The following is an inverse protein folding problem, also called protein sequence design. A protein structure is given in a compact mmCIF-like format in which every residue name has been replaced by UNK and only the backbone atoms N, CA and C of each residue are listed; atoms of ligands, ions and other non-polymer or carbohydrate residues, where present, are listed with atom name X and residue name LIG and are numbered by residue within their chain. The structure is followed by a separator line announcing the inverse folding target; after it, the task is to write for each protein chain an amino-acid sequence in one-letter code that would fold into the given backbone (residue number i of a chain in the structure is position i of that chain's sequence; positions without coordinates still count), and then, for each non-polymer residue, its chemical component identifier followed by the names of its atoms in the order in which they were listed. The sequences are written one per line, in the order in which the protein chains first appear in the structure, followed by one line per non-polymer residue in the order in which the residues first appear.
data_IF_121476314514
#
_entry.id   IF_121476314514
#
_cell.length_a   1.000
_cell.length_b   1.000
_cell.length_c   1.000
_cell.angle_alpha   90.00
_cell.angle_beta   90.00
_cell.angle_gamma   90.00
#
_symmetry.space_group_name_H-M   'P 1'
#
loop_
_entity.id
_entity.type
_entity.pdbx_description
1 polymer ?
#
# COMPACT_ATOMS: atom_id res chain seq x y z
N UNK A 1 5.42 8.08 28.31
CA UNK A 1 6.81 7.86 27.35
C UNK A 1 7.08 6.49 26.84
N UNK A 2 6.96 5.91 25.80
CA UNK A 2 6.65 4.46 25.76
C UNK A 2 8.10 4.35 24.87
N UNK A 3 9.07 3.65 25.92
CA UNK A 3 10.16 2.95 25.74
C UNK A 3 10.02 1.58 24.59
N UNK A 4 9.68 2.17 23.43
CA UNK A 4 9.45 1.04 22.54
C UNK A 4 11.07 1.01 21.59
N UNK A 5 11.53 0.33 21.20
CA UNK A 5 13.13 0.90 20.18
C UNK A 5 12.83 0.23 18.85
N UNK A 6 12.23 1.76 18.07
CA UNK A 6 12.29 1.31 16.76
C UNK A 6 13.25 1.44 16.23
N UNK A 7 14.36 0.87 16.47
CA UNK A 7 15.66 0.10 16.07
C UNK A 7 15.57 -0.88 15.24
N UNK A 8 14.41 -2.20 16.09
CA UNK A 8 14.50 -3.75 16.00
C UNK A 8 14.12 -3.42 14.45
N UNK A 9 13.33 -2.70 13.55
CA UNK A 9 13.09 -2.72 12.17
C UNK A 9 13.63 -2.22 11.21
N UNK A 10 15.11 -1.70 11.49
CA UNK A 10 15.83 -1.64 10.56
C UNK A 10 16.24 -2.44 10.04
N UNK A 11 15.79 -2.51 8.15
CA UNK A 11 16.32 -3.80 7.49
C UNK A 11 17.19 -2.87 6.97
N UNK A 12 18.92 -3.51 6.80
CA UNK A 12 19.62 -2.32 6.02
C UNK A 12 19.35 -2.80 3.92
N UNK A 13 18.57 -3.98 3.85
CA UNK A 13 18.60 -4.42 2.31
C UNK A 13 17.14 -3.55 1.68
N UNK A 14 16.14 -3.21 2.72
CA UNK A 14 15.19 -2.02 2.81
C UNK A 14 15.52 -1.24 2.54
N UNK A 15 16.50 -0.55 3.13
CA UNK A 15 16.75 0.87 3.56
C UNK A 15 18.24 0.82 1.82
N UNK A 16 18.90 -0.01 1.65
CA UNK A 16 18.91 -0.26 0.35
C UNK A 16 18.03 0.23 -0.83
N UNK A 17 17.42 -0.85 -0.66
CA UNK A 17 16.15 -0.41 -2.08
C UNK A 17 15.54 1.14 -1.70
N UNK A 18 15.44 1.65 -0.46
CA UNK A 18 14.78 3.04 -0.58
C UNK A 18 15.65 4.27 -1.10
N UNK A 19 17.20 3.72 -0.85
CA UNK A 19 18.28 4.50 -1.98
C UNK A 19 17.87 4.57 -3.21
N UNK A 20 17.75 3.01 -4.01
CA UNK A 20 17.74 3.13 -4.96
C UNK A 20 16.62 4.07 -5.87
N UNK A 21 15.33 4.20 -4.78
CA UNK A 21 14.21 4.76 -5.22
C UNK A 21 13.99 6.48 -5.07
N UNK A 22 15.31 6.76 -4.77
CA UNK A 22 15.62 8.30 -4.37
C UNK A 22 15.13 9.10 -5.89
N UNK A 23 14.67 10.23 -5.65
CA UNK A 23 14.07 10.48 -6.91
C UNK A 23 12.94 10.43 -7.40
N UNK A 24 12.45 9.47 -7.06
CA UNK A 24 10.88 8.70 -7.82
C UNK A 24 10.04 8.88 -6.22
N UNK A 25 8.76 9.09 -7.33
CA UNK A 25 7.69 8.98 -6.31
C UNK A 25 7.37 7.52 -6.33
N UNK A 26 6.66 8.13 -4.70
CA UNK A 26 6.54 6.70 -4.08
C UNK A 26 5.51 7.14 -3.18
N UNK A 27 4.47 5.83 -3.02
CA UNK A 27 3.15 5.58 -1.74
C UNK A 27 4.18 4.89 -0.67
N UNK A 28 4.42 5.18 0.39
CA UNK A 28 4.66 5.11 1.69
C UNK A 28 3.61 4.73 3.21
N UNK A 29 3.74 3.32 3.12
CA UNK A 29 2.85 2.68 4.10
C UNK A 29 3.27 2.73 5.25
N UNK A 30 3.35 3.36 6.55
CA UNK A 30 3.67 3.31 7.77
C UNK A 30 3.17 2.01 8.88
N UNK A 31 4.18 2.16 9.56
CA UNK A 31 3.76 0.64 10.59
C UNK A 31 2.42 1.05 11.55
N UNK A 32 2.71 2.54 11.63
CA UNK A 32 1.32 2.86 12.85
C UNK A 32 0.25 3.04 11.92
N UNK A 33 0.16 2.38 10.72
CA UNK A 33 -1.40 2.57 9.76
C UNK A 33 -1.41 3.72 8.98
N UNK A 34 -0.76 5.00 9.01
CA UNK A 34 -0.68 5.76 8.09
C UNK A 34 0.04 6.24 6.46
N UNK A 35 -0.35 6.74 6.16
CA UNK A 35 0.38 6.90 4.65
C UNK A 35 0.71 8.23 4.13
N UNK A 36 2.00 8.06 3.68
CA UNK A 36 2.87 9.40 2.76
C UNK A 36 2.63 8.84 1.67
N UNK A 37 2.32 9.72 0.68
CA UNK A 37 2.56 10.38 -1.57
C UNK A 37 3.30 11.13 -1.11
N UNK A 38 4.32 11.37 -2.03
CA UNK A 38 5.82 12.02 -2.76
C UNK A 38 6.81 11.70 -3.46
N UNK A 39 7.80 12.38 -3.03
CA UNK A 39 8.61 11.80 -3.73
C UNK A 39 10.19 11.52 -3.46
N UNK A 40 10.83 10.97 -3.04
CA UNK A 40 11.89 10.60 -2.17
C UNK A 40 13.58 11.71 -2.71
N UNK A 41 13.19 12.79 -1.84
CA UNK A 41 14.54 13.46 -2.39
C UNK A 41 15.84 13.12 -1.38
N UNK A 42 15.95 12.65 0.10
CA UNK A 42 17.28 12.53 0.40
C UNK A 42 17.08 10.88 1.55
N UNK A 43 17.87 10.30 1.85
CA UNK A 43 17.92 9.74 2.83
C UNK A 43 19.21 9.83 3.59
N UNK A 44 18.92 10.22 4.96
CA UNK A 44 20.34 10.73 5.91
C UNK A 44 20.21 9.99 7.32
N UNK A 45 21.41 9.15 7.63
CA UNK A 45 21.35 8.04 8.99
C UNK A 45 19.72 7.33 9.30
N UNK A 46 18.93 7.05 8.42
CA UNK A 46 17.47 6.51 8.22
C UNK A 46 16.32 7.07 8.66
N UNK A 47 16.89 8.68 8.25
CA UNK A 47 15.54 9.01 7.81
C UNK A 47 15.40 10.01 6.72
N UNK A 48 13.90 9.55 6.19
CA UNK A 48 13.92 9.83 4.95
C UNK A 48 13.47 11.12 4.40
N UNK A 49 13.47 11.93 3.71
CA UNK A 49 13.25 13.35 3.35
C UNK A 49 11.48 13.20 2.24
N UNK A 50 10.64 13.62 2.02
CA UNK A 50 10.02 13.21 1.16
C UNK A 50 9.54 14.95 1.05
N UNK A 51 9.43 14.93 -0.38
CA UNK A 51 9.07 16.28 -1.28
C UNK A 51 7.87 16.30 -2.09
N UNK A 52 7.19 16.82 -2.97
CA UNK A 52 6.38 17.02 -3.34
C UNK A 52 6.53 15.90 -4.79
N UNK A 53 5.45 15.24 -5.04
CA UNK A 53 6.05 14.47 -6.33
C UNK A 53 6.18 15.35 -7.51
N UNK A 54 6.49 14.69 -8.48
CA UNK A 54 6.98 15.39 -10.01
C UNK A 54 6.43 14.82 -10.86
N UNK A 55 5.66 15.74 -11.82
CA UNK A 55 4.89 14.76 -13.00
C UNK A 55 3.34 14.18 -12.51
N UNK A 56 3.12 14.26 -11.67
CA UNK A 56 1.52 13.68 -10.98
C UNK A 56 0.50 15.39 -11.24
N UNK A 57 -0.62 14.45 -11.62
CA UNK A 57 -1.50 15.68 -12.26
C UNK A 57 -2.25 16.17 -11.06
N UNK A 58 -2.13 17.76 -10.87
CA UNK A 58 -2.98 18.55 -9.90
C UNK A 58 -2.49 18.14 -8.21
N UNK A 59 -1.29 17.67 -8.57
CA UNK A 59 -0.50 17.66 -7.22
C UNK A 59 1.07 18.62 -7.08
N UNK A 60 0.72 19.47 -6.46
CA UNK A 60 1.92 20.38 -5.59
C UNK A 60 2.51 19.99 -4.72
N UNK A 61 2.37 18.85 -3.87
CA UNK A 61 2.58 18.73 -2.07
C UNK A 61 2.72 17.33 -1.72
N UNK A 62 3.06 16.92 -0.85
CA UNK A 62 3.22 16.29 0.07
C UNK A 62 1.61 15.87 0.58
N UNK A 63 1.31 14.55 0.01
CA UNK A 63 0.41 14.00 1.17
C UNK A 63 0.51 12.90 1.72
N UNK A 64 0.21 13.47 3.19
CA UNK A 64 -0.03 12.89 4.61
C UNK A 64 -1.56 12.09 4.85
N UNK A 65 -1.90 11.23 5.27
CA UNK A 65 -2.91 10.50 5.70
C UNK A 65 -2.97 9.70 7.18
N UNK A 66 -3.20 10.35 8.04
CA UNK A 66 -3.17 9.42 9.61
C UNK A 66 -3.97 8.17 8.98
N UNK A 67 -3.61 7.04 10.49
CA UNK A 67 -4.80 5.99 10.21
C UNK A 67 -6.04 6.24 11.07
N UNK A 68 -7.02 7.10 9.95
CA UNK A 68 -8.27 7.48 9.96
C UNK A 68 -9.17 7.39 8.88
N UNK A 69 -9.46 6.79 8.20
CA UNK A 69 -10.31 6.77 7.10
C UNK A 69 -11.64 7.87 6.96
N UNK A 70 -11.78 8.24 8.34
CA UNK A 70 -12.83 9.22 8.24
C UNK A 70 -11.92 10.62 7.94
N UNK A 71 -10.96 10.42 7.49
CA UNK A 71 -10.78 11.76 6.82
C UNK A 71 -10.51 11.85 5.36
N UNK A 72 -12.26 12.39 5.22
CA UNK A 72 -12.11 13.21 3.89
C UNK A 72 -11.25 13.13 2.67
N UNK A 73 -10.18 14.43 2.90
CA UNK A 73 -9.00 14.48 2.16
C UNK A 73 -7.78 14.22 3.12
N UNK A 74 -6.73 14.00 2.24
CA UNK A 74 -5.17 13.95 3.22
C UNK A 74 -5.19 15.35 3.20
N UNK A 75 -3.97 15.37 4.36
CA UNK A 75 -3.00 16.40 5.15
C UNK A 75 -2.12 16.44 3.74
N UNK A 76 -2.12 18.22 3.78
CA UNK A 76 -1.19 18.49 2.48
C UNK A 76 -0.05 19.03 3.34
N UNK A 77 1.22 18.72 2.80
CA UNK A 77 2.69 19.49 3.23
C UNK A 77 3.29 19.84 2.84
N UNK A 78 3.78 20.39 2.53
CA UNK A 78 5.81 21.35 1.83
C UNK A 78 6.84 19.70 1.92
N UNK A 79 7.12 19.34 2.62
CA UNK A 79 8.09 18.47 3.43
C UNK A 79 7.05 17.16 4.28
N UNK A 80 7.97 16.25 4.84
CA UNK A 80 7.32 15.47 5.77
C UNK A 80 9.01 14.37 6.00
N UNK A 81 9.63 14.51 7.37
CA UNK A 81 10.51 13.76 7.40
C UNK A 81 10.45 12.30 8.11
N UNK A 82 10.67 11.06 7.56
CA UNK A 82 9.80 9.84 8.31
C UNK A 82 11.37 9.28 8.58
N UNK A 83 10.73 8.45 9.94
CA UNK A 83 12.21 7.55 10.04
C UNK A 83 11.81 5.94 9.17
N UNK A 84 12.82 5.51 8.25
CA UNK A 84 12.73 4.52 7.85
C UNK A 84 12.30 3.06 8.61
N UNK A 85 12.90 3.35 9.79
CA UNK A 85 12.47 1.53 11.04
C UNK A 85 10.76 1.78 10.86
N UNK A 86 9.91 3.11 10.55
CA UNK A 86 8.62 3.45 10.66
C UNK A 86 8.15 2.82 9.33
N UNK A 87 8.63 2.80 8.50
CA UNK A 87 7.91 2.57 7.02
C UNK A 87 7.54 0.84 6.71
N UNK A 88 6.62 0.35 6.87
CA UNK A 88 6.20 -0.90 6.45
C UNK A 88 6.34 -1.19 5.12
N UNK A 89 5.72 -0.55 4.43
CA UNK A 89 5.75 -0.85 2.67
C UNK A 89 6.36 0.48 1.91
N UNK A 90 7.00 0.60 0.73
CA UNK A 90 7.11 1.21 -0.24
C UNK A 90 6.44 0.77 -1.47
N UNK A 91 5.72 1.35 -2.01
CA UNK A 91 5.16 1.37 -3.66
C UNK A 91 5.56 2.37 -4.28
N UNK A 92 6.38 1.93 -5.67
CA UNK A 92 6.62 2.67 -6.84
C UNK A 92 5.92 2.13 -7.85
N UNK A 93 5.99 3.53 -8.75
CA UNK A 93 4.94 2.76 -10.37
C UNK A 93 4.70 4.37 -10.95
N UNK A 94 3.99 4.11 -11.88
CA UNK A 94 3.91 4.98 -12.94
C UNK A 94 2.62 6.01 -12.19
N UNK A 95 2.59 6.83 -11.42
CA UNK A 95 2.11 7.79 -10.76
C UNK A 95 0.81 8.72 -11.84
N UNK A 96 0.17 8.69 -12.04
CA UNK A 96 -0.27 9.70 -13.15
C UNK A 96 -1.49 10.80 -12.34
N UNK A 97 -2.01 10.08 -11.15
CA UNK A 97 -2.60 10.64 -10.02
C UNK A 97 -2.04 10.50 -8.51
N UNK A 98 -3.05 10.87 -7.70
CA UNK A 98 -2.63 11.03 -6.64
C UNK A 98 -3.30 9.68 -6.17
N UNK A 99 -2.30 8.56 -5.29
CA UNK A 99 -3.07 7.25 -4.71
C UNK A 99 -4.52 7.83 -3.13
N UNK A 100 -3.81 8.50 -2.86
CA UNK A 100 -4.47 9.41 -1.64
C UNK A 100 -5.48 9.94 -1.81
N UNK A 101 -5.67 10.91 -2.74
CA UNK A 101 -6.76 11.41 -2.86
C UNK A 101 -7.92 10.56 -3.64
N UNK A 102 -9.07 10.56 -2.42
CA UNK A 102 -10.56 9.98 -3.70
C UNK A 102 -10.08 10.50 -4.88
N UNK A 103 -10.37 9.73 -5.63
CA UNK A 103 -10.55 9.99 -6.64
C UNK A 103 -12.37 10.19 -6.64
N UNK A 104 -12.62 11.58 -6.91
CA UNK A 104 -14.07 11.79 -6.92
C UNK A 104 -13.76 11.54 -8.58
N UNK A 105 -14.21 9.88 -8.84
CA UNK A 105 -14.95 10.03 -9.96
C UNK A 105 -16.00 11.49 -10.22
N UNK A 106 -15.74 12.42 -11.19
CA UNK A 106 -17.29 13.04 -11.33
C UNK A 106 -18.66 12.05 -11.73
N UNK A 107 -18.84 11.38 -11.44
CA UNK A 107 -19.54 10.33 -11.06
C UNK A 107 -19.91 9.44 -9.39
N UNK A 108 -20.22 10.75 -8.69
CA UNK A 108 -21.03 10.20 -7.48
C UNK A 108 -22.25 9.59 -8.06
N UNK A 109 -22.32 8.19 -8.06
CA UNK A 109 -23.76 7.44 -8.16
C UNK A 109 -24.95 7.90 -7.94
N UNK A 110 -25.52 9.26 -8.23
CA UNK A 110 -26.71 9.78 -8.44
C UNK A 110 -27.61 8.71 -9.13
N UNK A 111 -29.13 8.30 -8.18
CA UNK A 111 -30.04 7.83 -8.41
C UNK A 111 -30.26 7.42 -10.16
N UNK A 112 -29.84 8.46 -10.78
CA UNK A 112 -29.86 8.75 -12.19
C UNK A 112 -28.25 8.79 -13.14
N UNK A 113 -28.35 7.86 -13.68
CA UNK A 113 -27.29 7.50 -14.44
C UNK A 113 -27.15 8.25 -15.86
N UNK A 114 -26.14 9.76 -15.79
CA UNK A 114 -25.69 9.84 -16.67
C UNK A 114 -24.20 10.97 -16.94
N UNK A 115 -23.55 10.22 -16.95
CA UNK A 115 -21.94 10.43 -17.20
C UNK A 115 -21.65 12.09 -18.23
N UNK A 116 -20.92 13.22 -17.74
CA UNK A 116 -20.07 14.05 -18.50
C UNK A 116 -18.68 14.16 -18.35
N UNK A 117 -18.07 12.95 -18.58
CA UNK A 117 -17.16 13.08 -18.88
C UNK A 117 -16.17 11.49 -19.61
N UNK A 118 -16.67 11.39 -20.76
CA UNK A 118 -16.31 9.79 -21.05
C UNK A 118 -15.05 9.36 -20.95
N UNK A 119 -14.67 8.59 -19.94
CA UNK A 119 -13.65 7.46 -19.43
C UNK A 119 -14.26 6.88 -18.71
N UNK A 120 -14.52 5.71 -19.86
CA UNK A 120 -15.33 4.20 -18.87
C UNK A 120 -14.06 3.88 -17.92
N UNK A 121 -14.65 3.58 -16.55
CA UNK A 121 -14.06 2.70 -15.91
C UNK A 121 -14.01 0.93 -16.76
N UNK A 122 -13.00 0.06 -17.07
CA UNK A 122 -13.50 -1.03 -17.64
C UNK A 122 -14.23 -1.62 -16.64
N UNK A 123 -15.23 -2.11 -17.17
CA UNK A 123 -16.49 -3.00 -16.36
C UNK A 123 -15.77 -3.93 -15.45
N UNK A 124 -14.58 -4.68 -15.62
CA UNK A 124 -13.92 -5.69 -14.68
C UNK A 124 -13.34 -4.66 -13.55
N UNK A 125 -12.93 -3.74 -13.57
CA UNK A 125 -12.69 -2.89 -12.09
C UNK A 125 -14.40 -2.88 -11.74
N UNK A 126 -15.24 -2.32 -11.67
CA UNK A 126 -16.36 -2.14 -11.46
C UNK A 126 -16.78 -3.58 -10.97
N UNK A 127 -16.81 -4.53 -11.74
CA UNK A 127 -17.23 -5.72 -11.11
C UNK A 127 -16.36 -6.28 -9.61
N UNK A 128 -14.77 -6.04 -9.73
CA UNK A 128 -14.02 -6.08 -8.57
C UNK A 128 -14.33 -5.04 -7.72
N UNK A 129 -14.98 -3.81 -7.84
CA UNK A 129 -15.50 -3.23 -6.88
C UNK A 129 -16.97 -3.88 -6.13
N UNK A 130 -17.91 -4.13 -6.69
CA UNK A 130 -19.11 -4.26 -6.68
C UNK A 130 -18.94 -6.19 -5.74
N UNK A 131 -17.92 -7.31 -6.34
CA UNK A 131 -17.52 -8.19 -5.69
C UNK A 131 -17.00 -8.09 -3.93
N UNK A 132 -16.34 -6.96 -4.00
CA UNK A 132 -15.62 -6.60 -2.75
C UNK A 132 -16.61 -6.05 -1.84
N UNK A 133 -17.48 -5.29 -2.41
CA UNK A 133 -18.73 -4.50 -1.57
C UNK A 133 -19.85 -5.24 -1.21
N UNK A 134 -20.22 -6.58 -2.32
CA UNK A 134 -21.22 -7.23 -2.11
C UNK A 134 -20.61 -8.30 -1.31
N UNK A 135 -19.42 -8.80 -1.32
CA UNK A 135 -19.42 -9.86 -0.08
C UNK A 135 -19.20 -9.95 1.13
N UNK A 136 -20.42 -9.97 1.62
CA UNK A 136 -20.37 -10.45 3.85
C UNK A 136 -20.03 -9.38 4.14
N UNK A 137 -21.56 -8.87 4.45
CA UNK A 137 -21.70 -8.75 6.33
C UNK A 137 -21.22 -7.62 6.93
N UNK A 138 -21.84 -6.42 7.27
CA UNK A 138 -21.38 -5.92 8.63
C UNK A 138 -22.08 -6.50 10.20
N UNK A 139 -21.00 -7.33 10.38
CA UNK A 139 -21.48 -7.43 12.01
C UNK A 139 -19.83 -7.11 12.42
N UNK A 140 -20.16 -6.38 13.83
CA UNK A 140 -19.13 -5.06 13.96
C UNK A 140 -17.78 -5.59 14.96
N UNK A 141 -16.66 -4.94 14.16
CA UNK A 141 -15.43 -4.73 14.81
C UNK A 141 -16.01 -4.62 16.11
N UNK A 142 -15.77 -5.83 17.32
CA UNK A 142 -15.38 -5.68 18.58
C UNK A 142 -13.88 -5.85 18.65
N UNK A 143 -13.69 -4.80 19.22
CA UNK A 143 -11.65 -3.78 19.35
C UNK A 143 -11.86 -5.51 20.37
N UNK A 144 -11.39 -6.61 20.60
CA UNK A 144 -10.65 -7.64 22.14
C UNK A 144 -9.41 -7.42 21.54
N UNK A 145 -8.88 -6.99 22.74
CA UNK A 145 -7.32 -6.25 22.98
C UNK A 145 -6.39 -7.81 22.61
N UNK A 146 -5.61 -7.80 20.70
CA UNK A 146 -5.07 -8.18 20.58
C UNK A 146 -3.72 -8.76 21.28
N UNK A 147 -3.97 -10.00 22.22
CA UNK A 147 -2.73 -10.73 22.33
C UNK A 147 -1.61 -10.61 21.93
N UNK A 148 -0.44 -10.19 22.31
CA UNK A 148 0.76 -10.45 21.48
C UNK A 148 1.19 -11.86 21.14
N UNK A 149 0.94 -12.31 20.06
CA UNK A 149 1.05 -13.45 19.45
C UNK A 149 2.59 -13.55 19.48
N UNK A 150 2.97 -14.60 19.98
CA UNK A 150 4.60 -15.43 19.74
C UNK A 150 5.17 -15.39 18.57
N UNK A 151 6.20 -14.89 18.73
CA UNK A 151 7.06 -15.06 17.18
C UNK A 151 6.88 -16.05 16.67
N UNK A 152 6.30 -16.54 15.31
CA UNK A 152 6.46 -17.17 13.91
C UNK A 152 8.11 -16.75 13.31
N UNK A 153 9.23 -17.70 13.60
CA UNK A 153 10.22 -17.46 13.58
C UNK A 153 10.61 -16.74 11.81
N UNK A 154 10.80 -15.39 12.02
CA UNK A 154 11.00 -14.89 10.60
C UNK A 154 11.28 -15.63 9.56
N UNK A 155 12.60 -16.62 9.78
CA UNK A 155 13.22 -17.38 9.17
C UNK A 155 12.56 -18.50 8.41
N UNK A 156 11.09 -19.28 9.24
CA UNK A 156 9.78 -20.01 8.72
C UNK A 156 9.33 -19.20 7.59
N UNK A 157 8.76 -17.88 7.87
CA UNK A 157 8.34 -17.31 7.05
C UNK A 157 9.32 -16.80 5.29
N UNK A 158 10.10 -16.50 5.54
CA UNK A 158 11.19 -16.35 4.80
C UNK A 158 10.80 -16.88 3.71
N UNK A 159 11.35 -18.44 4.17
CA UNK A 159 11.37 -19.65 3.61
C UNK A 159 10.68 -20.23 2.69
N UNK A 160 9.29 -20.00 3.52
CA UNK A 160 7.72 -19.78 2.40
C UNK A 160 7.44 -18.98 2.04
N UNK A 161 7.90 -17.88 2.08
CA UNK A 161 7.75 -16.86 0.82
C UNK A 161 8.58 -16.95 -0.43
N UNK A 162 9.90 -17.60 -0.05
CA UNK A 162 10.42 -18.08 -1.39
C UNK A 162 10.46 -19.19 -2.06
N UNK A 163 9.55 -20.07 -1.50
CA UNK A 163 8.41 -21.23 -1.88
C UNK A 163 7.84 -20.50 -2.64
N UNK A 164 6.87 -19.75 -2.51
CA UNK A 164 5.52 -19.11 -3.22
C UNK A 164 5.85 -17.89 -4.22
N UNK A 165 7.50 -18.05 -5.03
CA UNK A 165 8.26 -16.68 -5.84
C UNK A 165 7.31 -17.51 -7.31
N UNK A 166 6.75 -16.33 -7.45
CA UNK A 166 5.83 -16.08 -8.30
C UNK A 166 4.45 -16.15 -8.72
N UNK A 167 4.07 -16.42 -7.52
CA UNK A 167 2.73 -16.65 -7.12
C UNK A 167 1.86 -15.53 -6.46
N UNK A 168 0.40 -15.72 -7.13
CA UNK A 168 -0.65 -14.35 -6.45
C UNK A 168 -0.77 -14.63 -4.55
N UNK A 169 -0.14 -13.67 -4.17
CA UNK A 169 -0.14 -13.54 -2.70
C UNK A 169 -0.90 -12.27 -1.74
N UNK A 170 -0.74 -12.19 -0.88
CA UNK A 170 -1.34 -11.28 0.31
C UNK A 170 -0.52 -11.78 1.35
N UNK A 171 0.24 -10.19 1.50
CA UNK A 171 0.97 -9.72 2.57
C UNK A 171 -0.34 -8.91 3.57
N UNK A 172 0.25 -8.89 4.92
CA UNK A 172 -0.39 -8.30 6.18
C UNK A 172 0.54 -8.03 6.42
N UNK A 173 0.91 -6.64 6.89
CA UNK A 173 1.43 -6.22 8.12
C UNK A 173 1.24 -5.17 9.41
N UNK A 174 2.20 -5.32 9.93
CA UNK A 174 1.92 -4.36 11.64
C UNK A 174 0.99 -2.76 11.35
N UNK A 175 0.41 -2.74 11.70
CA UNK A 175 -0.43 -1.17 11.12
C UNK A 175 -2.04 -1.70 9.82
N UNK A 176 -2.05 -2.20 9.96
CA UNK A 176 -3.38 -3.55 9.72
C UNK A 176 -3.25 -3.20 7.43
N UNK A 177 -2.06 -3.55 7.06
CA UNK A 177 -2.11 -2.81 5.44
C UNK A 177 -1.81 -4.45 5.23
N UNK A 178 -2.82 -4.15 4.27
CA UNK A 178 -2.78 -5.69 3.58
C UNK A 178 -2.75 -5.64 1.85
N UNK A 179 -1.54 -5.86 1.35
CA UNK A 179 -1.34 -5.70 -0.02
C UNK A 179 -1.03 -7.08 -0.74
N UNK A 180 -1.55 -7.37 -2.10
CA UNK A 180 -2.31 -8.64 -2.83
C UNK A 180 -1.59 -8.18 -3.77
N UNK A 181 -0.91 -8.87 -4.78
CA UNK A 181 -0.26 -8.83 -5.96
C UNK A 181 0.72 -10.15 -6.51
N UNK A 182 1.52 -10.31 -7.10
CA UNK A 182 2.07 -11.44 -7.25
C UNK A 182 3.49 -11.27 -7.02
N UNK A 183 4.04 -12.45 -6.26
CA UNK A 183 5.44 -12.36 -4.99
C UNK A 183 6.32 -12.33 -6.31
N UNK A 184 7.63 -11.67 -6.68
CA UNK A 184 8.40 -11.39 -7.23
C UNK A 184 9.87 -11.97 -6.09
N UNK A 185 10.82 -11.32 -6.15
CA UNK A 185 11.99 -11.69 -5.31
C UNK A 185 12.06 -11.02 -3.86
N UNK A 186 12.27 -12.42 -3.20
CA UNK A 186 12.23 -12.41 -1.88
C UNK A 186 13.75 -12.32 -1.07
N UNK A 187 14.24 -11.44 -0.39
CA UNK A 187 15.81 -11.47 -0.20
C UNK A 187 15.69 -10.69 1.56
N UNK A 188 16.86 -11.12 2.59
CA UNK A 188 17.33 -10.83 3.30
C UNK A 188 15.79 -9.82 4.37
N UNK A 189 14.79 -10.40 4.33
CA UNK A 189 13.76 -9.33 4.63
C UNK A 189 12.85 -8.24 4.08
N UNK A 190 13.08 -8.32 2.88
CA UNK A 190 12.32 -7.58 1.64
C UNK A 190 11.68 -8.51 0.72
N UNK A 191 10.06 -8.41 0.86
CA UNK A 191 9.46 -9.09 -0.40
C UNK A 191 9.22 -8.30 -1.36
N UNK A 192 9.18 -8.30 -2.57
CA UNK A 192 8.86 -7.91 -3.86
C UNK A 192 7.57 -7.94 -4.32
N UNK A 193 6.55 -7.06 -4.07
CA UNK A 193 5.18 -7.64 -4.76
C UNK A 193 5.22 -6.69 -6.35
N UNK A 194 4.82 -7.16 -7.68
CA UNK A 194 4.52 -6.30 -8.15
C UNK A 194 3.17 -6.88 -9.07
N UNK A 195 2.46 -6.53 -10.20
CA UNK A 195 1.14 -6.50 -10.24
C UNK A 195 1.06 -7.66 -11.30
N UNK A 196 0.23 -8.34 -9.89
CA UNK A 196 -0.63 -9.84 -10.19
C UNK A 196 -1.73 -9.59 -11.25
N UNK A 197 -1.69 -10.49 -12.09
CA UNK A 197 -2.60 -11.11 -12.79
C UNK A 197 -3.90 -11.53 -12.31
N UNK A 198 -4.73 -10.27 -11.33
CA UNK A 198 -6.18 -11.34 -11.40
C UNK A 198 -6.76 -10.67 -12.76
N UNK A 199 -7.37 -12.21 -13.43
CA UNK A 199 -8.50 -12.79 -12.99
C UNK A 199 -9.14 -13.75 -13.53
N UNK A 200 -9.91 -14.97 -12.64
CA UNK A 200 -9.88 -16.00 -13.58
C UNK A 200 -10.71 -15.95 -14.63
N UNK A 201 -10.63 -16.64 -15.58
CA UNK A 201 -10.88 -16.79 -17.28
C UNK A 201 -12.08 -16.80 -17.81
N UNK A 202 -12.25 -16.08 -18.79
CA UNK A 202 -11.16 -15.35 -19.29
C UNK A 202 -11.56 -13.74 -19.15
N UNK A 203 -10.19 -12.80 -20.14
CA UNK A 203 -10.40 -11.72 -20.75
C UNK A 203 -9.61 -10.37 -19.44
N UNK A 204 -8.58 -10.06 -19.99
CA UNK A 204 -7.54 -9.32 -20.32
C UNK A 204 -6.78 -9.24 -19.34
N UNK A 205 -5.38 -9.18 -19.27
CA UNK A 205 -4.46 -9.25 -17.97
C UNK A 205 -3.96 -7.50 -17.74
N UNK A 206 -4.69 -6.69 -17.37
CA UNK A 206 -4.45 -5.14 -16.54
C UNK A 206 -3.41 -5.49 -15.31
N UNK A 207 -2.46 -5.41 -15.02
CA UNK A 207 -1.37 -5.14 -14.29
C UNK A 207 -2.04 -4.50 -12.65
N UNK A 208 -2.32 -5.47 -11.62
CA UNK A 208 -3.07 -4.66 -10.45
C UNK A 208 -2.36 -5.10 -8.94
N UNK A 209 -2.23 -4.11 -8.25
CA UNK A 209 -1.82 -4.37 -6.90
C UNK A 209 -3.41 -3.65 -6.14
N UNK A 210 -3.44 -4.65 -5.19
CA UNK A 210 -4.45 -3.78 -4.09
C UNK A 210 -3.72 -4.04 -2.58
N UNK A 211 -4.15 -2.47 -2.35
CA UNK A 211 -3.28 -2.20 -0.82
C UNK A 211 -5.34 -2.00 0.36
N UNK A 212 -5.36 -3.11 0.82
CA UNK A 212 -6.52 -2.92 1.86
C UNK A 212 -5.34 -1.93 3.16
N UNK A 213 -6.14 -1.17 3.96
CA UNK A 213 -5.53 -0.26 5.35
C UNK A 213 -6.17 1.00 5.76
N UNK A 214 -6.28 0.70 7.09
CA UNK A 214 -7.03 2.14 7.80
C UNK A 214 -6.41 3.49 7.48
N UNK A 215 -5.81 3.96 6.59
CA UNK A 215 -5.54 5.49 6.10
C UNK A 215 -6.50 5.87 4.49
N UNK A 216 -7.35 4.48 4.51
CA UNK A 216 -7.96 4.45 3.03
C UNK A 216 -9.31 4.85 3.72
N UNK A 217 -10.34 6.03 2.55
CA UNK A 217 -12.05 6.40 3.10
C UNK A 217 -12.73 4.70 2.87
N UNK A 218 -12.40 4.13 1.80
CA UNK A 218 -13.34 2.70 1.36
C UNK A 218 -12.70 1.41 1.95
N UNK A 219 -11.36 1.88 2.68
CA UNK A 219 -10.93 0.88 3.24
C UNK A 219 -9.63 0.49 2.43
N UNK A 220 -9.95 0.47 1.17
CA UNK A 220 -8.68 0.26 0.58
C UNK A 220 -8.36 1.22 -0.96
N UNK A 221 -7.54 0.96 -1.68
CA UNK A 221 -7.50 1.15 -3.10
C UNK A 221 -6.19 0.58 -4.08
N UNK A 222 -7.12 0.75 -5.45
CA UNK A 222 -6.58 -0.25 -7.04
C UNK A 222 -5.93 0.59 -7.26
N UNK A 223 -4.45 -0.23 -7.56
CA UNK A 223 -3.34 0.60 -8.03
C UNK A 223 -3.49 -0.41 -9.43
N UNK A 224 -3.56 0.48 -10.59
CA UNK A 224 -3.54 -0.02 -12.00
C UNK A 224 -2.77 0.38 -12.44
N UNK A 225 -1.48 -0.33 -13.11
CA UNK A 225 -0.17 -0.42 -13.81
C UNK A 225 0.57 -1.19 -13.52
N UNK A 226 1.99 -0.89 -13.57
CA UNK A 226 2.98 -1.30 -13.59
C UNK A 226 3.72 -1.04 -12.42
N UNK A 227 3.42 -1.58 -11.05
CA UNK A 227 3.53 -1.26 -9.70
C UNK A 227 4.54 -2.13 -8.93
N UNK A 228 5.32 -1.50 -8.44
CA UNK A 228 6.24 -2.71 -7.22
C UNK A 228 6.16 -2.13 -5.94
N UNK A 229 5.87 -3.08 -5.68
CA UNK A 229 5.97 -2.91 -3.74
C UNK A 229 7.07 -3.98 -2.64
N UNK A 230 8.07 -2.63 -2.22
CA UNK A 230 8.87 -3.42 -1.38
C UNK A 230 8.89 -3.64 0.10
N UNK A 231 8.31 -4.61 0.34
CA UNK A 231 8.12 -4.80 2.06
C UNK A 231 8.20 -4.52 2.89
N UNK A 232 8.74 -4.14 3.79
CA UNK A 232 9.42 -4.75 5.38
C UNK A 232 9.03 -6.16 6.10
N UNK A 233 9.78 -6.97 5.44
CA UNK A 233 9.54 -8.12 6.24
C UNK A 233 9.38 -8.51 7.56
N UNK A 234 10.38 -7.23 8.51
CA UNK A 234 10.29 -7.33 9.90
C UNK A 234 8.58 -6.66 10.31
N UNK A 235 7.89 -6.39 9.65
CA UNK A 235 6.77 -5.89 10.14
C UNK A 235 5.78 -6.87 9.67
N UNK A 236 6.00 -7.97 8.96
CA UNK A 236 5.36 -8.66 8.32
C UNK A 236 4.35 -9.87 9.45
N UNK A 237 2.83 -9.99 9.26
CA UNK A 237 2.14 -10.29 10.49
C UNK A 237 1.66 -11.43 10.11
N UNK A 238 1.11 -11.86 8.73
CA UNK A 238 0.56 -12.93 7.97
C UNK A 238 0.85 -13.04 6.10
N UNK A 239 0.88 -14.15 6.01
CA UNK A 239 0.89 -14.23 4.46
C UNK A 239 -0.71 -14.86 4.09
N UNK A 240 -1.30 -14.34 3.00
CA UNK A 240 -2.57 -15.07 2.50
C UNK A 240 -2.43 -15.71 1.53
N UNK A 241 -2.86 -16.93 1.35
CA UNK A 241 -2.80 -17.51 -0.15
C UNK A 241 -4.01 -17.50 -0.56
N UNK A 242 -3.99 -17.35 -2.32
CA UNK A 242 -5.84 -17.60 -2.44
C UNK A 242 -6.72 -19.08 -2.69
#
# INVERSE_FOLDING_TARGET
MSNTPLHHFCNREFVKQLCDLQDRNVLLLMVDGSAVFGRIARIDDCVLSVVPPVGVTALNFVQFRPPNGTLPLPLILSQIFIDVCDIAHAIEGPFVFSPLFPLHLPGGIGPNGVDAAGTQIPPAVQSIIEQITTGTGAQGFRSEPSAALPGRQQHELLEELCDLEGQNIAITTLGGWTIGGQLGEVDDCVSLISTGTSIFPPIVFLGVVLVFGPAFPLGFIVLLGTFRVWSNLKTLTQVILP
#
